data_IF_923081916077
#
_entry.id   IF_923081916077
#
_cell.length_a   1.000
_cell.length_b   1.000
_cell.length_c   1.000
_cell.angle_alpha   90.00
_cell.angle_beta   90.00
_cell.angle_gamma   90.00
#
_symmetry.space_group_name_H-M   'P 1'
#
loop_
_entity.id
_entity.type
_entity.pdbx_description
1 polymer ?
#
# COMPACT_ATOMS: atom_id res chain seq x y z
N UNK A 1 -2.77 11.57 -36.49
CA UNK A 1 -3.07 11.70 -35.16
C UNK A 1 -4.18 10.84 -35.38
N UNK A 2 -4.89 9.85 -34.67
CA UNK A 2 -6.23 9.46 -34.83
C UNK A 2 -7.02 10.00 -33.94
N UNK A 3 -8.41 10.27 -34.99
CA UNK A 3 -9.67 11.31 -34.04
C UNK A 3 -9.85 9.75 -32.77
N UNK A 4 -9.30 8.96 -32.68
CA UNK A 4 -9.86 8.31 -31.84
C UNK A 4 -8.76 8.35 -30.19
N UNK A 5 -7.90 8.99 -30.53
CA UNK A 5 -7.08 9.50 -29.68
C UNK A 5 -7.21 10.64 -28.85
N UNK A 6 -8.07 11.58 -30.03
CA UNK A 6 -8.31 12.74 -29.12
C UNK A 6 -9.54 12.65 -28.57
N UNK A 7 -10.74 11.57 -28.79
CA UNK A 7 -11.34 11.80 -28.24
C UNK A 7 -11.22 11.02 -26.70
N UNK A 8 -10.48 10.11 -26.72
CA UNK A 8 -9.83 9.22 -25.11
C UNK A 8 -9.29 10.46 -24.43
N UNK A 9 -8.53 11.76 -25.07
CA UNK A 9 -7.76 12.52 -24.57
C UNK A 9 -8.68 13.79 -23.89
N UNK A 10 -9.63 13.79 -24.72
CA UNK A 10 -10.94 14.78 -24.51
C UNK A 10 -11.44 14.77 -23.13
N UNK A 11 -11.08 14.05 -21.53
CA UNK A 11 -11.80 13.62 -20.73
C UNK A 11 -10.51 13.54 -19.73
N UNK A 12 -9.34 13.19 -20.19
CA UNK A 12 -8.47 12.68 -19.03
C UNK A 12 -7.86 13.74 -18.22
N UNK A 13 -7.96 13.69 -17.00
CA UNK A 13 -7.42 14.60 -15.86
C UNK A 13 -5.95 14.87 -16.33
N UNK A 14 -5.68 16.35 -15.90
CA UNK A 14 -4.59 16.92 -16.08
C UNK A 14 -3.40 16.98 -15.38
N UNK A 15 -3.64 15.71 -14.82
CA UNK A 15 -2.86 15.03 -13.38
C UNK A 15 -3.50 13.73 -13.57
N UNK A 16 -2.21 12.71 -13.68
CA UNK A 16 -2.72 11.36 -13.27
C UNK A 16 -2.34 10.96 -11.84
N UNK A 17 -3.25 10.18 -11.57
CA UNK A 17 -2.53 9.38 -10.19
C UNK A 17 -2.58 8.29 -9.80
N UNK A 18 -1.50 8.22 -8.90
CA UNK A 18 -1.28 6.85 -8.43
C UNK A 18 -1.39 6.55 -6.70
N UNK A 19 -1.70 5.29 -6.75
CA UNK A 19 -2.15 4.95 -4.93
C UNK A 19 -0.46 3.73 -4.73
N UNK A 20 -0.47 3.78 -4.09
CA UNK A 20 0.92 2.88 -3.81
C UNK A 20 -0.25 1.92 -2.74
N UNK A 21 -0.04 0.19 -2.86
CA UNK A 21 -0.68 -0.82 -2.00
C UNK A 21 0.37 -1.51 -1.46
N UNK A 22 -0.20 -2.17 -0.64
CA UNK A 22 0.34 -3.35 -0.09
C UNK A 22 0.75 -4.58 -0.79
N UNK A 23 1.66 -5.66 -0.98
CA UNK A 23 1.70 -6.02 -2.19
C UNK A 23 0.21 -7.11 -2.47
N UNK A 24 -0.46 -7.85 -1.00
CA UNK A 24 -1.57 -8.81 -0.76
C UNK A 24 -2.80 -7.87 -0.91
N UNK A 25 -3.43 -6.79 -1.14
CA UNK A 25 -4.23 -5.97 -1.72
C UNK A 25 -4.54 -6.72 -2.87
N UNK A 26 -3.49 -6.78 -3.47
CA UNK A 26 -3.60 -7.29 -5.40
C UNK A 26 -3.41 -8.62 -5.61
N UNK A 27 -2.50 -9.13 -4.29
CA UNK A 27 -1.96 -10.74 -4.34
C UNK A 27 -1.93 -11.20 -2.89
N UNK A 28 -3.42 -11.41 -2.66
CA UNK A 28 -3.24 -12.40 -1.47
C UNK A 28 -2.55 -13.14 -1.34
N UNK A 29 -1.81 -14.25 -2.60
CA UNK A 29 -1.05 -15.47 -2.25
C UNK A 29 0.48 -14.94 -1.62
N UNK A 30 0.52 -13.71 -1.15
CA UNK A 30 1.46 -12.99 -0.60
C UNK A 30 1.59 -13.20 1.32
N UNK A 31 -0.44 -13.34 1.60
CA UNK A 31 -0.44 -13.27 3.02
C UNK A 31 0.04 -14.40 3.61
N UNK A 32 0.64 -14.33 5.19
CA UNK A 32 0.84 -15.72 5.94
C UNK A 32 -0.33 -16.88 5.87
N UNK A 33 -0.85 -17.70 4.98
CA UNK A 33 -1.68 -18.48 4.61
C UNK A 33 -1.54 -19.87 5.54
N UNK A 34 -2.20 -20.73 6.04
CA UNK A 34 -2.42 -22.57 5.82
C UNK A 34 -3.75 -22.49 5.33
N UNK A 35 -4.04 -23.20 5.14
CA UNK A 35 -5.57 -24.08 5.25
C UNK A 35 -6.39 -24.01 6.62
N UNK A 36 -6.79 -23.09 6.42
CA UNK A 36 -8.45 -22.58 7.25
C UNK A 36 -7.67 -21.76 8.50
N UNK A 37 -6.52 -20.59 7.64
CA UNK A 37 -6.58 -19.62 8.68
C UNK A 37 -7.02 -18.33 8.71
N UNK A 38 -8.18 -18.47 7.86
CA UNK A 38 -8.81 -17.02 7.44
C UNK A 38 -7.83 -16.19 6.85
N UNK A 39 -6.18 -16.47 6.20
CA UNK A 39 -6.08 -15.33 5.82
C UNK A 39 -6.68 -15.00 4.13
N UNK A 40 -7.38 -15.37 3.67
CA UNK A 40 -7.81 -15.29 2.41
C UNK A 40 -9.41 -14.89 2.18
N UNK A 41 -9.59 -13.96 1.74
CA UNK A 41 -11.02 -13.25 1.26
C UNK A 41 -10.92 -13.29 0.23
N UNK A 42 -12.25 -14.26 -0.44
CA UNK A 42 -12.42 -14.50 -1.79
C UNK A 42 -13.56 -13.05 -2.07
N UNK A 43 -13.00 -12.55 -3.66
CA UNK A 43 -13.50 -11.36 -4.32
C UNK A 43 -13.19 -10.50 -3.59
N UNK A 44 -12.02 -10.29 -2.88
CA UNK A 44 -11.77 -9.01 -2.28
C UNK A 44 -10.95 -8.10 -3.35
N UNK A 45 -10.03 -8.71 -4.13
CA UNK A 45 -9.43 -7.73 -5.19
C UNK A 45 -10.55 -7.50 -6.39
N UNK A 46 -10.48 -8.07 -6.77
CA UNK A 46 -12.39 -7.28 -7.93
C UNK A 46 -12.87 -6.22 -6.91
N UNK A 47 -13.86 -6.50 -5.53
CA UNK A 47 -13.87 -5.56 -4.91
C UNK A 47 -13.53 -4.37 -4.46
N UNK A 48 -12.06 -3.99 -4.67
CA UNK A 48 -11.28 -3.16 -3.76
C UNK A 48 -11.20 -2.35 -6.12
N UNK A 49 -11.06 -2.97 -6.63
CA UNK A 49 -10.83 -2.86 -7.83
C UNK A 49 -11.77 -2.09 -8.17
N UNK A 50 -13.10 -2.30 -8.48
CA UNK A 50 -14.30 -1.54 -8.54
C UNK A 50 -14.47 -0.48 -7.84
N UNK A 51 -14.47 -0.73 -6.54
CA UNK A 51 -14.46 1.24 -6.09
C UNK A 51 -13.61 1.46 -6.26
N UNK A 52 -12.61 1.77 -6.62
CA UNK A 52 -11.46 2.36 -7.15
C UNK A 52 -11.75 2.88 -8.42
N UNK A 53 -12.33 1.88 -9.68
CA UNK A 53 -12.42 1.97 -10.75
C UNK A 53 -12.90 3.64 -10.79
N UNK A 54 -14.05 4.06 -10.86
CA UNK A 54 -14.57 5.37 -11.01
C UNK A 54 -13.67 6.57 -10.96
N UNK A 55 -12.64 6.38 -9.99
CA UNK A 55 -11.34 7.37 -9.83
C UNK A 55 -10.32 7.34 -10.79
N UNK A 56 -10.28 6.34 -11.64
CA UNK A 56 -9.09 6.49 -12.88
C UNK A 56 -7.42 6.61 -12.05
N UNK A 57 -7.68 5.89 -11.00
CA UNK A 57 -6.14 5.76 -10.45
C UNK A 57 -5.30 4.62 -10.38
N UNK A 58 -4.16 4.72 -10.78
CA UNK A 58 -3.03 3.70 -11.02
C UNK A 58 -2.72 3.00 -9.51
N UNK A 59 -2.41 2.07 -10.03
CA UNK A 59 -2.14 0.88 -8.73
C UNK A 59 -0.58 1.01 -8.81
N UNK A 60 0.58 0.93 -8.02
CA UNK A 60 1.97 0.85 -7.73
C UNK A 60 1.54 -0.39 -6.25
N UNK A 61 2.01 -1.70 -6.78
CA UNK A 61 1.87 -2.77 -6.18
C UNK A 61 3.50 -2.71 -5.15
N UNK A 62 3.31 -2.78 -3.97
CA UNK A 62 4.59 -2.14 -3.09
C UNK A 62 4.97 -3.89 -2.96
N UNK A 63 6.28 -4.01 -3.10
CA UNK A 63 6.99 -5.10 -2.12
C UNK A 63 6.26 -6.27 -0.90
N UNK A 64 6.00 -7.56 -0.43
CA UNK A 64 5.62 -7.94 0.82
C UNK A 64 7.09 -8.21 1.59
N UNK A 65 7.93 -7.30 2.57
CA UNK A 65 9.04 -7.83 3.11
C UNK A 65 8.55 -9.50 3.77
N UNK A 66 7.53 -9.61 4.23
CA UNK A 66 7.26 -11.06 4.60
C UNK A 66 7.45 -12.36 3.97
N UNK A 67 7.13 -12.04 2.68
CA UNK A 67 6.88 -12.69 1.51
C UNK A 67 8.30 -12.62 0.63
N UNK A 68 9.06 -11.96 0.53
CA UNK A 68 10.02 -12.07 0.08
C UNK A 68 11.40 -12.43 0.52
N UNK A 69 10.83 -12.42 2.08
CA UNK A 69 12.40 -12.54 3.21
C UNK A 69 12.01 -14.43 2.99
N UNK A 70 10.59 -14.77 3.66
CA UNK A 70 10.22 -15.97 3.87
C UNK A 70 9.69 -17.04 3.33
N UNK A 71 8.75 -16.20 2.30
CA UNK A 71 7.94 -17.19 1.20
C UNK A 71 6.93 -17.38 1.62
N UNK A 72 6.34 -18.09 1.16
CA UNK A 72 5.45 -19.07 1.98
C UNK A 72 4.99 -20.55 2.03
N UNK A 73 4.42 -21.47 2.87
CA UNK A 73 3.84 -21.07 3.84
C UNK A 73 5.00 -20.69 4.61
N UNK A 74 4.16 -19.48 5.48
CA UNK A 74 5.56 -19.36 6.81
C UNK A 74 4.99 -19.23 7.76
N UNK A 75 5.30 -18.76 9.31
CA UNK A 75 4.60 -19.13 10.39
C UNK A 75 4.24 -17.72 11.12
N UNK A 76 3.32 -16.69 11.42
CA UNK A 76 2.89 -15.98 11.98
C UNK A 76 3.67 -15.46 12.52
N UNK A 77 4.24 -14.08 12.60
CA UNK A 77 5.43 -13.34 13.54
C UNK A 77 4.82 -12.20 13.65
N UNK A 78 5.60 -11.81 14.87
CA UNK A 78 4.69 -10.20 15.59
C UNK A 78 6.14 -9.45 14.70
N UNK A 79 6.06 -7.92 15.29
CA UNK A 79 7.06 -7.20 14.47
C UNK A 79 8.32 -7.39 15.49
N UNK A 80 8.41 -7.25 16.06
CA UNK A 80 9.40 -7.53 16.99
C UNK A 80 10.35 -9.07 16.54
N UNK A 81 9.44 -10.13 16.17
CA UNK A 81 10.06 -11.42 16.38
C UNK A 81 10.62 -11.75 14.69
N UNK A 82 10.00 -10.26 13.71
CA UNK A 82 10.58 -10.27 12.47
C UNK A 82 11.99 -9.74 12.81
N UNK A 83 11.94 -8.15 13.54
CA UNK A 83 13.16 -7.53 13.76
C UNK A 83 14.37 -8.43 14.30
N UNK A 84 14.23 -9.41 14.73
CA UNK A 84 15.41 -10.27 15.51
C UNK A 84 15.84 -11.32 14.51
N UNK A 85 15.46 -11.43 12.89
CA UNK A 85 15.85 -12.11 12.22
C UNK A 85 17.12 -11.45 11.56
N UNK A 86 18.43 -12.17 11.52
CA UNK A 86 19.27 -11.33 10.69
C UNK A 86 19.10 -11.07 9.79
N UNK A 87 19.66 -10.00 9.26
CA UNK A 87 18.85 -9.02 8.14
C UNK A 87 17.61 -9.02 7.80
N UNK A 88 16.48 -9.21 8.01
CA UNK A 88 15.58 -8.58 7.88
C UNK A 88 14.80 -7.09 7.97
N UNK A 89 15.86 -5.93 9.01
CA UNK A 89 15.62 -5.36 8.71
C UNK A 89 16.02 -4.07 7.71
N UNK A 90 17.55 -4.31 7.10
CA UNK A 90 18.31 -4.75 6.03
C UNK A 90 17.43 -4.80 5.23
N UNK A 91 17.08 -5.79 4.81
CA UNK A 91 15.50 -6.04 3.58
C UNK A 91 14.83 -5.37 3.54
N UNK A 92 13.72 -4.94 4.29
CA UNK A 92 13.02 -3.58 4.67
C UNK A 92 13.46 -2.85 3.98
N UNK A 93 14.59 -1.98 4.82
CA UNK A 93 15.46 -0.87 4.38
C UNK A 93 15.52 -0.97 2.93
N UNK A 94 16.31 -1.97 1.94
CA UNK A 94 16.29 -1.93 0.79
C UNK A 94 15.20 -2.16 0.18
N UNK A 95 13.90 -2.79 0.34
CA UNK A 95 12.26 -2.78 -0.28
C UNK A 95 12.29 -1.53 -0.46
N UNK A 96 12.00 -0.27 1.23
CA UNK A 96 11.98 0.83 1.06
C UNK A 96 12.59 1.61 -0.01
N UNK A 97 13.71 1.71 -0.14
CA UNK A 97 14.45 2.35 -0.41
C UNK A 97 13.99 2.29 -2.55
N UNK A 98 13.87 1.21 -2.44
CA UNK A 98 13.76 1.24 -4.44
C UNK A 98 12.25 1.50 -4.13
N UNK A 99 11.23 1.19 -3.65
CA UNK A 99 10.29 1.92 -3.37
C UNK A 99 9.87 3.36 -3.76
N UNK A 100 11.05 4.02 -2.85
CA UNK A 100 11.05 5.57 -2.87
C UNK A 100 11.11 6.00 -4.22
N UNK A 101 12.36 5.36 -4.79
CA UNK A 101 12.74 5.61 -6.35
C UNK A 101 11.90 5.07 -7.12
N UNK A 102 10.90 4.47 -7.12
CA UNK A 102 9.92 4.20 -7.97
C UNK A 102 8.55 5.31 -8.02
N UNK A 103 8.62 5.50 -6.73
CA UNK A 103 7.53 6.41 -5.93
C UNK A 103 8.12 7.84 -6.55
N UNK A 104 9.29 8.39 -6.62
CA UNK A 104 9.68 9.77 -6.52
C UNK A 104 9.50 9.45 -8.20
N UNK A 105 10.09 8.53 -9.13
CA UNK A 105 9.92 8.59 -10.49
C UNK A 105 8.69 8.58 -11.06
N UNK A 106 6.97 8.65 -10.26
CA UNK A 106 5.90 9.32 -10.66
C UNK A 106 6.05 10.72 -10.73
N UNK A 107 6.63 11.07 -9.64
CA UNK A 107 6.11 12.32 -9.51
C UNK A 107 7.46 13.35 -10.65
N UNK A 108 8.17 12.98 -10.41
CA UNK A 108 10.11 13.79 -10.80
C UNK A 108 9.93 13.32 -12.81
N UNK A 109 9.48 12.32 -13.12
CA UNK A 109 9.66 11.67 -14.59
C UNK A 109 8.52 12.59 -15.50
N UNK A 110 7.57 12.92 -15.00
CA UNK A 110 6.25 12.96 -15.68
C UNK A 110 6.17 14.51 -16.35
N UNK A 111 5.81 14.66 -17.34
CA UNK A 111 5.61 16.09 -17.66
C UNK A 111 4.48 16.48 -18.44
N UNK A 112 4.03 15.93 -18.92
CA UNK A 112 2.59 15.89 -19.50
C UNK A 112 1.81 14.51 -19.84
N UNK A 113 0.94 14.28 -18.59
CA UNK A 113 0.38 14.67 -18.04
C UNK A 113 1.20 14.51 -16.75
N UNK A 114 1.10 15.32 -15.88
CA UNK A 114 1.62 15.60 -14.37
C UNK A 114 1.10 13.92 -13.89
N UNK A 115 2.05 13.64 -13.00
CA UNK A 115 1.36 12.23 -12.20
C UNK A 115 1.78 12.12 -10.81
N UNK A 116 0.95 12.23 -9.95
CA UNK A 116 0.97 12.54 -8.05
C UNK A 116 0.64 11.36 -7.96
N UNK A 117 1.71 10.67 -6.67
CA UNK A 117 1.45 9.67 -6.23
C UNK A 117 0.56 10.26 -4.55
N UNK A 118 -0.77 10.10 -4.58
CA UNK A 118 -1.49 10.22 -3.71
C UNK A 118 -1.53 9.38 -2.00
N UNK A 119 -1.29 8.21 -2.36
CA UNK A 119 -1.59 7.58 -1.05
C UNK A 119 -0.61 6.29 -1.00
N UNK A 120 -0.61 5.21 0.28
CA UNK A 120 0.32 3.98 0.58
C UNK A 120 -0.61 3.46 1.01
N UNK A 121 -1.24 2.20 0.75
CA UNK A 121 -2.24 1.31 1.40
C UNK A 121 -1.68 0.61 2.06
N UNK A 122 -1.59 0.42 3.63
CA UNK A 122 -1.11 -0.94 4.22
C UNK A 122 -2.44 -1.72 4.94
N UNK A 123 -2.03 -2.79 5.18
CA UNK A 123 -2.58 -3.40 5.68
C UNK A 123 -2.54 -3.41 7.65
N UNK A 124 -3.81 -3.32 8.17
CA UNK A 124 -3.89 -2.92 9.82
C UNK A 124 -3.57 -4.46 10.65
N UNK A 125 -2.53 -4.16 11.39
CA UNK A 125 -1.79 -5.09 12.42
C UNK A 125 -0.77 -6.12 11.51
N UNK A 126 -0.57 -5.33 10.41
CA UNK A 126 0.77 -6.25 10.09
C UNK A 126 1.98 -6.12 10.95
N UNK A 127 2.68 -6.84 11.23
CA UNK A 127 4.39 -6.61 11.37
C UNK A 127 4.89 -5.46 10.64
N UNK A 128 4.53 -5.46 9.44
CA UNK A 128 5.66 -4.78 8.11
C UNK A 128 4.74 -3.91 7.33
N UNK A 129 3.63 -4.15 7.50
CA UNK A 129 2.85 -3.09 6.59
C UNK A 129 1.84 -2.38 7.09
N UNK A 130 1.66 -2.10 8.83
CA UNK A 130 0.49 -1.73 9.39
C UNK A 130 1.33 -0.12 9.30
N UNK A 131 0.04 0.35 9.30
CA UNK A 131 -0.02 1.87 9.13
C UNK A 131 -0.45 2.17 10.74
N UNK A 132 -1.56 2.75 11.23
CA UNK A 132 -1.63 2.60 12.92
C UNK A 132 -1.39 1.63 13.53
N UNK A 133 -1.95 0.32 13.21
CA UNK A 133 -1.63 -0.64 14.49
C UNK A 133 -0.79 -1.77 13.87
N UNK A 134 0.28 -2.69 14.50
CA UNK A 134 1.30 -2.86 14.12
C UNK A 134 1.04 -4.62 14.83
N UNK A 135 1.41 -5.73 14.73
CA UNK A 135 1.60 -7.07 16.03
C UNK A 135 2.58 -7.02 17.26
N UNK A 136 2.16 -7.65 18.65
CA UNK A 136 3.15 -7.44 19.23
C UNK A 136 3.00 -9.34 20.19
N UNK A 137 3.67 -9.79 20.37
CA UNK A 137 3.47 -11.16 21.32
C UNK A 137 3.54 -10.58 22.22
N UNK A 138 2.45 -11.80 22.78
CA UNK A 138 1.60 -11.79 24.50
C UNK A 138 2.00 -12.97 25.08
N UNK A 139 1.66 -13.40 25.79
CA UNK A 139 1.12 -15.24 26.31
C UNK A 139 0.22 -15.92 26.21
N UNK A 140 -0.60 -14.65 26.08
CA UNK A 140 -2.12 -15.48 25.27
C UNK A 140 -1.92 -15.28 23.49
N UNK A 141 -0.85 -15.01 22.81
CA UNK A 141 -1.01 -15.23 21.55
C UNK A 141 0.05 -14.11 21.25
N UNK A 142 -0.40 -13.59 19.48
CA UNK A 142 -0.43 -12.33 19.48
C UNK A 142 -1.41 -11.61 19.27
N UNK A 143 -1.44 -9.99 19.63
CA UNK A 143 -2.64 -9.20 19.15
C UNK A 143 -2.10 -7.59 18.53
N UNK A 144 -3.17 -7.04 18.36
CA UNK A 144 -2.49 -5.89 17.75
C UNK A 144 -2.73 -4.45 18.92
N UNK A 145 -1.13 -3.50 18.11
CA UNK A 145 -1.00 -2.66 19.35
C UNK A 145 -0.88 -1.34 18.00
N UNK A 146 -0.86 0.05 18.74
CA UNK A 146 -1.15 0.77 18.17
C UNK A 146 0.41 1.01 17.30
N UNK A 147 1.10 1.68 16.53
CA UNK A 147 2.17 1.43 15.57
C UNK A 147 2.55 1.28 14.88
N UNK A 148 3.50 1.58 13.58
CA UNK A 148 3.22 1.13 12.18
C UNK A 148 4.23 0.21 11.88
N UNK A 149 4.21 -0.81 11.10
CA UNK A 149 5.23 -2.14 10.63
C UNK A 149 6.01 -1.40 10.08
N UNK A 150 7.36 -2.25 9.95
CA UNK A 150 8.77 -2.13 10.27
C UNK A 150 9.03 -1.04 8.54
N UNK A 151 8.29 -1.68 7.46
CA UNK A 151 8.40 -1.20 6.24
C UNK A 151 7.63 0.03 6.05
N UNK A 152 6.60 0.50 6.32
CA UNK A 152 5.61 1.41 6.64
C UNK A 152 6.31 2.75 7.23
N UNK A 153 7.16 2.25 8.40
CA UNK A 153 7.59 3.64 8.96
C UNK A 153 9.14 3.84 8.20
N UNK A 154 9.87 2.95 7.36
CA UNK A 154 10.84 3.27 6.61
C UNK A 154 10.43 3.94 5.55
N UNK A 155 9.74 3.55 5.07
CA UNK A 155 8.92 3.96 3.68
C UNK A 155 8.64 5.87 3.78
N UNK A 156 7.57 5.69 4.75
CA UNK A 156 7.32 7.26 4.85
C UNK A 156 8.40 7.89 5.61
N UNK A 157 8.99 7.70 5.96
CA UNK A 157 10.55 8.78 6.16
C UNK A 157 11.21 8.75 5.54
N UNK A 158 11.35 7.74 4.49
CA UNK A 158 12.13 8.07 3.24
C UNK A 158 11.15 9.07 2.12
N UNK A 159 10.16 8.81 2.26
CA UNK A 159 9.21 9.69 0.93
C UNK A 159 8.95 10.93 1.57
N UNK A 160 8.74 11.24 2.70
CA UNK A 160 9.24 13.09 3.42
C UNK A 160 10.46 13.59 3.34
N UNK A 161 12.02 12.50 3.14
CA UNK A 161 13.09 13.34 3.31
C UNK A 161 13.48 13.37 1.74
N UNK A 162 12.52 12.96 0.96
CA UNK A 162 12.25 13.24 -0.54
C UNK A 162 11.63 14.36 -0.85
N UNK A 163 10.61 14.99 0.34
CA UNK A 163 9.78 15.98 -0.40
C UNK A 163 8.97 15.07 -0.87
N UNK A 164 8.35 14.37 -0.72
CA UNK A 164 6.92 13.68 -1.46
C UNK A 164 6.02 13.71 -0.46
N UNK A 165 4.57 14.47 -0.59
CA UNK A 165 3.51 14.59 0.70
C UNK A 165 2.51 13.32 -0.04
N UNK A 166 2.98 12.02 0.34
CA UNK A 166 1.88 10.98 0.80
C UNK A 166 0.81 11.00 1.37
N UNK A 167 0.05 10.54 1.58
CA UNK A 167 -0.95 10.09 2.63
C UNK A 167 -0.76 8.54 3.30
N UNK A 168 -0.99 7.91 4.23
CA UNK A 168 -0.98 6.91 4.70
C UNK A 168 -2.42 6.26 5.27
N UNK A 169 -2.94 5.53 4.70
CA UNK A 169 -3.90 4.89 5.26
C UNK A 169 -3.86 3.14 5.35
N UNK A 170 -4.42 2.22 6.36
CA UNK A 170 -4.44 1.28 6.87
C UNK A 170 -6.16 0.59 6.26
N UNK A 171 -5.68 -0.33 5.37
CA UNK A 171 -6.98 -1.20 5.33
C UNK A 171 -7.10 -2.13 6.52
N UNK A 172 -7.84 -2.37 7.22
CA UNK A 172 -8.49 -3.52 7.90
C UNK A 172 -8.89 -4.78 7.65
N UNK A 173 -8.56 -5.71 6.92
CA UNK A 173 -9.44 -6.96 6.31
C UNK A 173 -10.19 -7.25 7.40
N UNK A 174 -11.09 -7.25 8.73
CA UNK A 174 -11.79 -7.26 9.15
C UNK A 174 -12.69 -6.35 8.94
N UNK A 175 -12.94 -5.39 8.77
CA UNK A 175 -13.98 -4.42 8.28
C UNK A 175 -13.18 -3.80 7.04
N UNK A 176 -13.60 -4.67 6.32
CA UNK A 176 -13.18 -4.48 4.18
C UNK A 176 -13.88 -3.37 4.17
N UNK A 177 -15.19 -3.65 4.13
CA UNK A 177 -16.35 -2.80 2.95
C UNK A 177 -16.09 -1.85 3.93
N UNK A 178 -15.94 -1.16 5.37
CA UNK A 178 -16.18 -0.06 5.92
C UNK A 178 -14.78 0.87 5.83
N UNK A 179 -13.82 0.24 5.90
CA UNK A 179 -12.12 0.28 5.63
C UNK A 179 -11.98 1.06 4.03
N UNK A 180 -12.19 -0.03 2.81
CA UNK A 180 -12.04 0.33 2.05
C UNK A 180 -13.11 2.00 1.26
N UNK A 181 -14.49 2.23 1.99
CA UNK A 181 -15.30 2.74 1.62
C UNK A 181 -14.74 4.11 2.00
N UNK A 182 -13.91 4.19 3.52
CA UNK A 182 -13.40 5.50 3.96
C UNK A 182 -12.14 5.85 2.81
N UNK A 183 -11.30 4.74 2.68
CA UNK A 183 -10.13 5.15 2.08
C UNK A 183 -10.07 5.92 0.29
N UNK A 184 -11.32 5.13 -0.24
CA UNK A 184 -12.18 5.39 -1.26
C UNK A 184 -12.59 7.38 -1.33
N UNK A 185 -13.39 7.42 0.05
CA UNK A 185 -13.88 8.95 -0.08
C UNK A 185 -12.61 9.64 0.23
N UNK A 186 -11.39 9.36 0.80
CA UNK A 186 -10.28 10.02 1.25
C UNK A 186 -9.63 10.67 -0.08
N UNK A 187 -9.43 9.60 -1.11
CA UNK A 187 -9.03 9.49 -2.15
C UNK A 187 -9.66 10.48 -3.57
N UNK A 188 -11.13 9.88 -3.18
CA UNK A 188 -12.03 10.97 -4.04
C UNK A 188 -11.52 12.59 -3.61
N UNK A 189 -11.15 12.78 -2.05
CA UNK A 189 -11.61 14.62 -1.70
C UNK A 189 -9.89 14.81 -2.42
N UNK A 190 -8.66 13.87 -2.47
CA UNK A 190 -7.70 14.37 -3.17
C UNK A 190 -7.42 14.68 -4.13
N UNK A 191 -8.78 13.76 -4.98
CA UNK A 191 -8.49 13.78 -6.41
C UNK A 191 -9.69 15.00 -7.41
N UNK A 192 -10.05 14.78 -6.05
CA UNK A 192 -11.77 16.85 -6.74
C UNK A 192 -11.26 17.92 -6.04
N UNK A 193 -9.84 17.88 -4.95
CA UNK A 193 -9.95 18.88 -4.02
C UNK A 193 -8.80 20.05 -5.33
N UNK A 194 -8.85 20.81 -5.07
CA UNK A 194 -7.82 22.31 -5.60
C UNK A 194 -6.48 21.81 -5.81
N UNK A 195 -5.99 21.02 -6.93
CA UNK A 195 -4.25 20.78 -6.58
C UNK A 195 -3.76 22.33 -6.17
N UNK A 196 -3.32 21.82 -4.96
CA UNK A 196 -1.83 23.33 -4.47
C UNK A 196 -1.16 23.18 -6.05
N UNK A 197 -1.54 23.63 -6.37
CA UNK A 197 -0.65 24.55 -7.67
C UNK A 197 0.34 25.14 -7.29
#
# INVERSE_FOLDING_TARGET
MDVYLESLLNGAPYVGYVVAVSHCILNQTTRWFWKGSGGWVEGFIVKFLERLKPLGIGLYQLPCPEFGFLGNPRKPMTKEEYMSLPGFTDHCRKLAEKAVEDLTAFTRFSVDPKLRVLAVIGIEGSPTCGVYTTSKRTAVGSIRIPGKGVFIEMLEKMLKAKGLDVAFYGLDLKQQDETVARIVKALENQVKGPGLL
#
